data_IF_750496233127
#
_entry.id   IF_750496233127
#
_cell.length_a   1.000
_cell.length_b   1.000
_cell.length_c   1.000
_cell.angle_alpha   90.00
_cell.angle_beta   90.00
_cell.angle_gamma   90.00
#
_symmetry.space_group_name_H-M   'P 1'
#
loop_
_entity.id
_entity.type
_entity.pdbx_description
1 polymer ?
#
# COMPACT_ATOMS: atom_id res chain seq x y z
N UNK A 1 17.99 3.67 19.87
CA UNK A 1 16.67 3.57 19.84
C UNK A 1 16.50 4.37 18.26
N UNK A 2 16.49 5.41 18.03
CA UNK A 2 16.89 5.65 16.34
C UNK A 2 18.05 5.45 15.86
N UNK A 3 19.47 5.62 16.71
CA UNK A 3 20.16 5.17 15.91
C UNK A 3 20.34 3.73 15.21
N UNK A 4 20.19 2.72 16.37
CA UNK A 4 20.02 1.61 15.93
C UNK A 4 19.02 1.39 14.89
N UNK A 5 18.01 1.92 14.21
CA UNK A 5 17.20 2.01 13.52
C UNK A 5 18.17 2.41 11.69
N UNK A 6 18.50 3.54 11.79
CA UNK A 6 18.98 3.98 11.24
C UNK A 6 20.82 3.36 10.84
N UNK A 7 21.18 2.84 11.86
CA UNK A 7 22.60 1.74 11.53
C UNK A 7 21.99 0.46 10.84
N UNK A 8 20.58 -0.24 10.96
CA UNK A 8 20.00 -1.52 10.48
C UNK A 8 19.71 -0.89 9.06
N UNK A 9 19.36 0.35 8.67
CA UNK A 9 18.85 0.42 7.62
C UNK A 9 20.65 0.64 6.02
N UNK A 10 20.41 -0.51 5.33
CA UNK A 10 21.58 0.17 4.57
C UNK A 10 21.14 0.23 3.17
N UNK A 11 19.94 -0.56 3.20
CA UNK A 11 19.24 -0.41 1.45
C UNK A 11 18.23 0.58 1.54
N UNK A 12 18.44 1.75 0.32
CA UNK A 12 17.60 2.75 0.06
C UNK A 12 16.76 2.60 -1.36
N UNK A 13 15.77 2.47 -1.26
CA UNK A 13 14.61 2.97 -2.73
C UNK A 13 14.34 3.97 -2.75
N UNK A 14 14.00 4.16 -3.97
CA UNK A 14 12.54 5.17 -3.81
C UNK A 14 11.38 4.64 -4.33
N UNK A 15 10.62 5.29 -3.44
CA UNK A 15 9.40 5.08 -3.16
C UNK A 15 8.25 4.45 -4.45
N UNK A 16 7.47 3.19 -4.59
CA UNK A 16 6.84 3.24 -6.13
C UNK A 16 5.83 2.44 -5.72
N UNK A 17 4.28 2.04 -6.32
CA UNK A 17 3.49 1.41 -5.87
C UNK A 17 4.05 -0.26 -6.40
N UNK A 18 5.27 -0.58 -6.67
CA UNK A 18 5.92 -1.96 -6.97
C UNK A 18 6.94 -2.27 -5.81
N UNK A 19 7.24 -0.78 -5.64
CA UNK A 19 8.58 -1.60 -4.54
C UNK A 19 8.39 -2.34 -3.24
N UNK A 20 9.15 -2.61 -2.69
CA UNK A 20 9.48 -3.18 -1.05
C UNK A 20 10.59 -3.22 -0.19
N UNK A 21 10.07 -3.26 0.59
CA UNK A 21 11.01 -3.33 1.52
C UNK A 21 11.64 -4.85 2.20
N UNK A 22 12.97 -5.00 2.53
CA UNK A 22 13.42 -6.03 2.71
C UNK A 22 13.98 -5.81 4.15
N UNK A 23 14.28 -6.73 4.98
CA UNK A 23 14.76 -6.69 7.00
C UNK A 23 15.75 -5.50 7.06
N UNK A 24 16.79 -4.98 5.76
CA UNK A 24 17.62 -3.79 6.19
C UNK A 24 17.18 -2.74 5.10
N UNK A 25 16.14 -2.68 4.44
CA UNK A 25 15.98 -1.57 3.68
C UNK A 25 14.85 -0.34 4.22
N UNK A 26 14.70 0.64 3.22
CA UNK A 26 13.73 1.70 3.24
C UNK A 26 13.31 2.03 2.11
N UNK A 27 11.79 2.87 2.29
CA UNK A 27 11.39 3.47 0.68
C UNK A 27 11.28 5.13 1.20
N UNK A 28 11.81 5.82 0.03
CA UNK A 28 12.43 7.51 0.35
C UNK A 28 10.93 7.73 -0.52
N UNK A 29 10.54 8.83 -0.16
CA UNK A 29 9.68 9.82 -0.96
C UNK A 29 9.84 11.16 -0.36
N UNK A 30 9.19 11.88 -1.50
CA UNK A 30 8.96 13.04 -1.24
C UNK A 30 8.12 13.48 -0.24
N UNK A 31 8.57 14.28 0.90
CA UNK A 31 7.12 14.66 1.95
C UNK A 31 6.27 15.48 1.49
N UNK A 32 6.22 16.04 0.22
CA UNK A 32 5.53 16.93 -0.21
C UNK A 32 4.20 15.92 -1.07
N UNK A 33 4.70 15.00 -1.28
CA UNK A 33 3.65 14.40 -2.28
C UNK A 33 2.98 13.12 -0.98
N UNK A 34 2.83 13.48 -0.16
CA UNK A 34 1.80 12.70 0.85
C UNK A 34 0.75 13.78 1.39
N UNK A 35 -0.08 13.01 2.00
CA UNK A 35 -0.80 13.69 3.34
C UNK A 35 -0.39 14.46 4.70
N UNK A 36 1.35 13.82 4.63
CA UNK A 36 2.08 14.22 6.12
C UNK A 36 1.86 15.16 6.63
N UNK A 37 2.21 16.47 5.46
CA UNK A 37 1.86 18.05 5.87
C UNK A 37 0.34 18.11 6.96
N UNK A 38 -0.55 17.85 6.13
CA UNK A 38 -1.83 17.41 6.87
C UNK A 38 -1.23 17.42 8.96
N UNK A 39 -0.78 16.23 8.37
CA UNK A 39 -0.63 15.28 9.87
C UNK A 39 0.04 16.27 11.09
N UNK A 40 1.50 16.75 10.09
CA UNK A 40 2.44 17.89 10.79
C UNK A 40 2.27 18.89 11.61
N UNK A 41 0.81 19.66 10.41
CA UNK A 41 0.15 20.52 11.18
C UNK A 41 -0.50 20.27 12.67
N UNK A 42 -1.59 19.41 12.70
CA UNK A 42 -1.59 19.17 13.47
C UNK A 42 -0.58 18.66 15.23
N UNK A 43 0.05 17.93 14.65
CA UNK A 43 0.95 17.28 15.55
C UNK A 43 1.68 18.74 16.13
N UNK A 44 2.58 19.63 15.29
CA UNK A 44 2.76 20.62 15.92
C UNK A 44 2.34 21.68 16.75
N UNK A 45 0.84 21.75 16.17
CA UNK A 45 -0.06 22.54 17.43
C UNK A 45 -1.74 21.86 17.77
N UNK A 46 -1.03 21.05 18.78
CA UNK A 46 -2.14 19.74 19.49
C UNK A 46 -3.18 21.12 19.58
N UNK A 47 -4.49 20.88 19.62
CA UNK A 47 -5.22 22.13 20.44
C UNK A 47 -5.57 21.39 21.49
N UNK A 48 -5.99 22.03 22.67
CA UNK A 48 -6.13 21.85 23.89
C UNK A 48 -7.15 20.52 24.18
N UNK A 49 -8.18 20.62 23.19
CA UNK A 49 -9.70 20.09 23.30
C UNK A 49 -9.20 18.54 22.71
N UNK A 50 -8.31 18.31 22.09
CA UNK A 50 -7.37 17.34 21.50
C UNK A 50 -6.77 16.59 22.78
N UNK A 51 -5.94 16.75 23.98
CA UNK A 51 -5.53 15.91 24.46
C UNK A 51 -6.22 15.35 25.23
N UNK A 52 -5.45 13.63 25.38
CA UNK A 52 -5.63 12.52 25.70
C UNK A 52 -5.84 12.62 27.02
N UNK A 53 -6.92 12.22 28.02
CA UNK A 53 -6.87 11.97 29.99
C UNK A 53 -6.90 11.09 30.32
N UNK A 54 -7.12 9.64 29.17
CA UNK A 54 -7.04 8.52 29.63
C UNK A 54 -6.50 7.51 28.64
N UNK A 55 -6.50 6.23 28.72
CA UNK A 55 -5.91 5.58 27.45
C UNK A 55 -7.30 4.64 26.92
N UNK A 56 -8.19 4.93 27.56
CA UNK A 56 -9.88 4.87 26.92
C UNK A 56 -9.77 5.77 25.70
N UNK A 57 -9.33 6.79 25.49
CA UNK A 57 -9.49 8.24 24.53
C UNK A 57 -8.55 7.60 23.48
N UNK A 58 -7.66 6.63 23.72
CA UNK A 58 -6.39 6.02 22.40
C UNK A 58 -7.11 4.56 22.09
N UNK A 59 -8.63 4.52 22.91
CA UNK A 59 -8.89 2.89 22.11
C UNK A 59 -9.60 3.29 20.08
N UNK A 60 -9.00 2.76 19.57
CA UNK A 60 -9.32 2.48 18.26
C UNK A 60 -9.04 3.56 17.19
N UNK A 61 -7.73 4.06 18.20
CA UNK A 61 -7.24 5.58 17.27
C UNK A 61 -6.37 4.18 16.12
N UNK A 62 -5.71 4.56 14.81
CA UNK A 62 -4.96 4.51 13.79
C UNK A 62 -4.02 4.02 13.92
N UNK A 63 -3.38 5.59 14.63
CA UNK A 63 -1.93 5.28 15.12
C UNK A 63 -1.71 6.42 15.68
N UNK A 64 -0.20 6.81 16.17
CA UNK A 64 0.39 8.16 16.88
C UNK A 64 1.58 8.45 15.84
N UNK A 65 1.86 9.47 16.23
CA UNK A 65 3.44 10.30 16.23
C UNK A 65 4.29 10.65 16.83
N UNK A 66 5.42 10.51 16.70
CA UNK A 66 6.31 11.14 17.97
C UNK A 66 7.20 11.97 17.20
N UNK A 67 7.16 13.11 17.60
CA UNK A 67 8.05 14.17 17.46
C UNK A 67 9.56 14.02 18.19
N UNK A 68 10.44 13.95 17.51
CA UNK A 68 11.40 14.15 17.82
C UNK A 68 12.08 15.15 17.63
N UNK A 69 13.05 15.99 18.77
CA UNK A 69 13.39 17.25 18.69
C UNK A 69 15.20 17.04 19.19
N UNK A 70 16.07 17.25 18.46
CA UNK A 70 17.54 17.43 18.37
C UNK A 70 18.50 18.56 17.77
N UNK A 71 19.03 19.03 18.63
CA UNK A 71 19.98 20.93 17.93
C UNK A 71 18.70 21.64 17.04
N UNK A 72 18.15 21.60 17.02
CA UNK A 72 17.12 22.14 16.14
C UNK A 72 16.25 21.47 14.94
N UNK A 73 16.98 20.26 14.77
CA UNK A 73 16.86 19.28 14.01
C UNK A 73 15.48 18.83 14.49
N UNK A 74 14.22 18.25 13.86
CA UNK A 74 12.85 17.51 13.92
C UNK A 74 12.76 16.64 13.53
N UNK A 75 12.65 15.46 14.05
CA UNK A 75 12.00 14.50 12.65
C UNK A 75 11.08 13.59 13.66
N UNK A 76 9.71 13.94 12.74
CA UNK A 76 8.30 12.63 13.22
C UNK A 76 8.16 11.69 12.95
N UNK A 77 8.27 9.94 13.35
CA UNK A 77 8.12 9.15 13.84
C UNK A 77 6.73 8.64 13.65
N UNK A 78 6.22 7.52 12.91
CA UNK A 78 4.78 7.06 12.45
C UNK A 78 4.82 5.99 12.58
N UNK A 79 3.82 5.66 13.81
CA UNK A 79 3.50 4.26 14.21
C UNK A 79 1.73 3.57 13.93
N UNK A 80 1.69 3.07 13.15
CA UNK A 80 0.25 2.69 12.89
C UNK A 80 -0.21 1.23 14.54
N UNK A 81 -1.33 1.66 14.91
CA UNK A 81 -1.73 0.88 15.50
C UNK A 81 -1.50 -0.47 15.57
N UNK A 82 -0.52 -1.09 16.38
CA UNK A 82 -0.69 -2.67 16.83
C UNK A 82 -2.08 -3.52 17.20
N UNK A 83 -1.91 -4.87 17.00
CA UNK A 83 -3.10 -5.72 17.43
C UNK A 83 -3.98 -4.90 18.46
N UNK A 84 -2.72 -4.43 19.45
CA UNK A 84 -2.96 -4.92 21.01
C UNK A 84 -3.91 -3.33 21.13
N UNK A 85 -3.39 -2.23 19.91
CA UNK A 85 -4.75 -1.16 20.06
C UNK A 85 -6.07 -1.26 19.39
N UNK A 86 -6.10 -2.50 19.39
CA UNK A 86 -7.66 -2.49 18.57
C UNK A 86 -8.40 -2.73 20.39
N UNK A 87 -9.92 -2.73 19.50
CA UNK A 87 -11.00 -2.40 20.68
C UNK A 87 -11.47 -4.48 20.99
N UNK A 88 -10.99 -4.87 19.75
CA UNK A 88 -11.33 -6.01 19.48
C UNK A 88 -9.97 -7.19 20.65
N UNK A 89 -9.06 -6.58 21.07
CA UNK A 89 -7.65 -7.45 21.91
C UNK A 89 -7.85 -7.59 22.83
N UNK A 90 -8.24 -6.79 23.81
CA UNK A 90 -8.86 -7.69 25.28
C UNK A 90 -10.19 -8.60 25.43
N UNK A 91 -10.53 -8.44 24.39
CA UNK A 91 -11.47 -9.68 23.96
C UNK A 91 -11.30 -10.73 23.36
N UNK A 92 -9.87 -11.18 23.44
CA UNK A 92 -8.79 -11.98 22.27
C UNK A 92 -7.84 -12.79 23.16
N UNK A 93 -7.05 -11.79 23.65
CA UNK A 93 -5.56 -11.77 24.65
C UNK A 93 -5.84 -11.01 26.11
N UNK A 94 -4.91 -12.00 26.97
CA UNK A 94 -4.54 -11.35 28.21
C UNK A 94 -3.48 -10.54 28.13
N UNK A 95 -2.69 -9.86 28.42
CA UNK A 95 -1.31 -9.26 28.50
C UNK A 95 -0.91 -9.48 29.95
N UNK A 96 0.14 -9.92 29.75
CA UNK A 96 0.67 -10.56 30.67
C UNK A 96 2.33 -9.94 30.90
N UNK A 97 2.22 -9.59 32.46
CA UNK A 97 3.25 -8.82 32.73
C UNK A 97 4.64 -10.04 33.83
N UNK A 98 5.96 -10.50 32.67
CA UNK A 98 6.67 -11.01 33.61
C UNK A 98 7.90 -10.07 34.57
N UNK A 99 7.45 -10.06 35.46
CA UNK A 99 8.59 -9.49 36.75
C UNK A 99 8.91 -10.16 37.76
N UNK A 100 9.72 -9.98 38.04
CA UNK A 100 10.55 -10.61 39.94
C UNK A 100 10.58 -12.40 39.64
N UNK A 101 9.97 -13.22 38.36
CA UNK A 101 10.41 -14.33 38.30
C UNK A 101 8.71 -14.63 38.30
N UNK A 102 7.73 -13.79 37.96
CA UNK A 102 6.40 -14.21 38.45
C UNK A 102 5.35 -14.13 37.51
N UNK A 103 4.33 -14.44 36.86
CA UNK A 103 4.03 -14.11 35.39
C UNK A 103 2.56 -13.29 35.93
N UNK A 104 2.46 -12.36 35.82
CA UNK A 104 1.00 -11.83 36.49
C UNK A 104 0.06 -10.70 34.92
N UNK A 105 -0.94 -11.10 35.36
CA UNK A 105 -1.90 -10.68 34.37
C UNK A 105 -2.02 -8.98 34.78
N UNK A 106 -1.72 -8.26 33.34
CA UNK A 106 -1.86 -6.70 33.17
C UNK A 106 -2.79 -5.89 34.05
N UNK A 107 -3.29 -5.91 34.80
CA UNK A 107 -4.57 -5.08 35.54
C UNK A 107 -4.68 -4.03 34.45
N UNK A 108 -4.04 -3.08 33.58
CA UNK A 108 -4.60 -2.76 32.70
C UNK A 108 -3.73 -3.07 31.50
N UNK A 109 -4.67 -2.62 29.94
CA UNK A 109 -4.11 -2.71 29.24
C UNK A 109 -2.71 -1.65 28.66
N UNK A 110 -1.55 -1.39 29.23
CA UNK A 110 -1.24 -0.15 28.99
C UNK A 110 -1.15 -0.01 27.37
N UNK A 111 -0.64 1.54 27.62
CA UNK A 111 -0.02 2.17 26.34
C UNK A 111 1.30 1.77 26.45
N UNK A 112 1.58 1.22 25.31
CA UNK A 112 3.41 0.89 24.74
C UNK A 112 3.61 1.55 23.73
N UNK A 113 4.37 2.37 24.04
CA UNK A 113 5.22 3.03 22.26
C UNK A 113 6.28 1.57 22.66
N UNK A 114 6.26 1.31 21.08
CA UNK A 114 6.95 0.26 20.25
C UNK A 114 8.22 1.05 19.99
N UNK A 115 8.96 -0.29 20.19
CA UNK A 115 10.61 0.47 19.50
C UNK A 115 10.90 0.76 18.15
N UNK A 116 10.19 0.84 17.53
CA UNK A 116 10.23 0.87 15.88
C UNK A 116 9.34 1.63 15.41
N UNK A 117 9.14 2.16 14.12
CA UNK A 117 8.41 3.33 13.79
C UNK A 117 8.33 2.59 12.18
N UNK A 118 6.69 2.94 11.63
CA UNK A 118 6.83 2.62 9.83
C UNK A 118 7.02 3.23 9.14
N UNK A 119 7.31 4.78 9.58
CA UNK A 119 8.09 5.31 8.60
C UNK A 119 8.00 6.62 9.21
N UNK A 120 9.00 7.44 8.93
CA UNK A 120 9.93 8.83 9.42
C UNK A 120 9.64 9.66 8.63
N UNK A 121 9.62 10.93 8.84
CA UNK A 121 9.87 12.16 8.19
C UNK A 121 9.96 13.39 8.73
N UNK A 122 11.31 13.42 8.08
CA UNK A 122 12.14 14.92 8.01
C UNK A 122 11.49 15.79 7.45
N UNK A 123 11.91 16.99 7.72
CA UNK A 123 11.17 18.14 6.52
C UNK A 123 10.92 18.15 4.88
N UNK A 124 11.75 17.37 3.96
CA UNK A 124 11.48 17.17 2.60
C UNK A 124 11.45 15.52 2.38
N UNK A 125 11.81 14.90 3.08
CA UNK A 125 11.74 13.33 2.86
C UNK A 125 10.93 12.32 3.98
N UNK A 126 10.91 11.60 3.18
CA UNK A 126 10.04 10.51 4.16
C UNK A 126 10.62 8.88 4.19
N UNK A 127 11.15 8.77 4.56
CA UNK A 127 12.01 7.17 5.11
C UNK A 127 11.01 6.15 5.80
N UNK A 128 10.33 5.27 4.65
CA UNK A 128 9.29 4.24 4.64
C UNK A 128 10.27 2.66 5.14
N UNK A 129 9.94 2.13 6.10
CA UNK A 129 10.54 0.83 6.56
C UNK A 129 9.12 -0.15 6.86
N UNK A 130 7.85 0.57 6.85
CA UNK A 130 6.60 -0.60 6.81
C UNK A 130 5.85 -0.37 5.27
N UNK A 131 5.94 -0.53 4.13
CA UNK A 131 4.83 0.01 3.23
C UNK A 131 3.52 0.55 3.43
N UNK A 132 3.30 -1.32 3.58
CA UNK A 132 1.59 -0.92 4.27
C UNK A 132 1.31 -0.50 5.34
N UNK A 133 2.04 0.19 6.16
CA UNK A 133 1.57 0.51 7.29
C UNK A 133 1.31 1.99 6.97
N UNK A 134 1.92 2.61 6.05
CA UNK A 134 2.23 3.84 5.37
C UNK A 134 1.08 3.68 4.19
N UNK A 135 1.07 3.31 2.97
CA UNK A 135 0.28 3.21 2.27
C UNK A 135 -1.61 3.40 3.34
N UNK A 136 -1.71 2.71 4.19
CA UNK A 136 -2.94 2.49 4.88
C UNK A 136 -3.04 4.10 5.94
N UNK A 137 -1.90 4.44 6.39
CA UNK A 137 -2.15 5.52 7.48
C UNK A 137 -2.13 6.88 6.53
N UNK A 138 -1.59 7.37 5.81
CA UNK A 138 -1.20 8.34 4.59
C UNK A 138 -2.53 8.71 3.88
N UNK A 139 -3.52 7.62 3.97
CA UNK A 139 -4.94 7.59 2.95
C UNK A 139 -4.32 7.88 1.28
N UNK A 140 -3.37 7.26 0.99
CA UNK A 140 -3.30 7.00 -0.70
C UNK A 140 -4.04 7.03 -2.01
N UNK A 141 -5.51 7.17 -1.38
CA UNK A 141 -6.73 7.02 -2.31
C UNK A 141 -6.85 8.18 -3.25
N UNK A 142 -6.42 8.98 -2.82
CA UNK A 142 -6.33 10.32 -3.59
C UNK A 142 -5.42 10.16 -4.90
N UNK A 143 -4.09 9.76 -4.01
CA UNK A 143 -2.98 9.93 -5.45
C UNK A 143 -3.90 8.44 -6.12
N UNK A 144 -4.32 7.24 -5.70
CA UNK A 144 -4.46 6.43 -6.70
C UNK A 144 -5.58 6.83 -7.34
N UNK A 145 -6.98 7.67 -7.20
CA UNK A 145 -7.93 8.15 -7.84
C UNK A 145 -7.27 9.16 -8.96
N UNK A 146 -6.03 9.67 -8.93
CA UNK A 146 -5.53 10.66 -9.67
C UNK A 146 -4.64 9.86 -10.61
N UNK A 147 -3.96 8.50 -10.25
CA UNK A 147 -3.34 8.08 -11.03
C UNK A 147 -4.16 7.36 -12.05
N UNK A 148 -5.36 6.88 -11.75
CA UNK A 148 -6.36 6.45 -12.59
C UNK A 148 -7.11 7.14 -13.47
N UNK A 149 -7.51 8.52 -12.89
CA UNK A 149 -7.95 9.56 -13.63
C UNK A 149 -6.49 9.80 -15.09
N UNK A 150 -5.41 10.21 -14.47
CA UNK A 150 -4.30 9.87 -15.64
C UNK A 150 -4.31 8.67 -16.68
N UNK A 151 -4.31 7.38 -15.99
CA UNK A 151 -4.09 6.69 -16.85
C UNK A 151 -5.25 6.36 -18.13
N UNK A 152 -6.61 6.80 -17.43
CA UNK A 152 -7.76 6.57 -18.14
C UNK A 152 -7.51 7.70 -19.65
N UNK A 153 -6.82 8.75 -19.12
CA UNK A 153 -6.33 9.85 -20.17
C UNK A 153 -5.36 9.20 -21.13
N UNK A 154 -4.41 8.24 -20.93
CA UNK A 154 -3.28 7.50 -22.03
C UNK A 154 -3.59 7.48 -23.03
N UNK A 155 -3.59 7.33 -23.99
CA UNK A 155 -3.77 6.75 -25.03
C UNK A 155 -3.72 5.43 -25.40
N UNK A 156 -2.57 5.01 -25.37
CA UNK A 156 -2.24 3.42 -24.87
C UNK A 156 -2.55 2.61 -24.26
N UNK A 157 -2.99 3.50 -22.83
CA UNK A 157 -3.79 2.56 -21.94
C UNK A 157 -5.56 2.38 -22.97
N UNK A 158 -6.16 3.85 -22.89
CA UNK A 158 -8.06 4.07 -23.42
C UNK A 158 -7.90 3.03 -24.54
N UNK A 159 -7.43 2.94 -25.88
CA UNK A 159 -6.62 2.56 -26.99
C UNK A 159 -7.14 1.00 -26.99
N UNK A 160 -6.95 0.36 -25.87
CA UNK A 160 -6.94 -0.95 -25.58
C UNK A 160 -8.37 -1.61 -25.52
N UNK A 161 -9.32 -0.33 -25.24
CA UNK A 161 -10.99 -1.32 -24.97
C UNK A 161 -11.65 -0.31 -26.14
N UNK A 162 -12.73 -1.04 -27.01
CA UNK A 162 -13.20 -0.56 -27.43
C UNK A 162 -14.62 0.60 -26.55
N UNK A 163 -14.66 0.20 -25.16
CA UNK A 163 -15.46 1.42 -24.56
C UNK A 163 -14.63 0.94 -23.14
N UNK A 164 -14.08 1.96 -22.48
CA UNK A 164 -13.60 2.19 -20.76
C UNK A 164 -14.55 2.12 -19.92
N UNK A 165 -15.73 2.61 -20.10
CA UNK A 165 -16.63 3.43 -19.33
C UNK A 165 -16.89 1.42 -18.14
N UNK A 166 -17.69 0.26 -18.85
CA UNK A 166 -17.60 -0.15 -18.04
C UNK A 166 -16.63 -0.71 -16.80
N UNK A 167 -15.01 -1.02 -17.64
CA UNK A 167 -13.72 -0.74 -16.34
C UNK A 167 -13.87 0.53 -15.38
N UNK A 168 -14.53 1.64 -15.82
CA UNK A 168 -14.43 2.60 -14.59
C UNK A 168 -15.19 2.53 -13.66
N UNK A 169 -16.61 2.00 -14.29
CA UNK A 169 -18.02 1.55 -13.32
C UNK A 169 -17.34 0.48 -11.87
N UNK A 170 -16.67 -0.08 -12.71
CA UNK A 170 -16.18 -1.78 -11.91
C UNK A 170 -15.53 -1.16 -10.66
N UNK A 171 -14.69 -0.76 -11.65
CA UNK A 171 -13.31 0.05 -10.27
C UNK A 171 -13.65 0.82 -9.54
N UNK A 172 -14.91 1.67 -9.44
CA UNK A 172 -15.30 3.03 -9.12
C UNK A 172 -14.39 3.28 -8.04
N UNK A 173 -14.96 3.70 -6.41
CA UNK A 173 -14.12 4.56 -5.33
C UNK A 173 -13.03 3.15 -4.39
N UNK A 174 -13.18 1.82 -4.75
CA UNK A 174 -12.84 0.99 -4.42
C UNK A 174 -11.38 0.97 -4.25
N UNK A 175 -10.57 1.34 -3.38
CA UNK A 175 -9.15 1.42 -3.04
C UNK A 175 -8.70 0.53 -3.18
N UNK A 176 -8.73 -1.25 -3.07
CA UNK A 176 -8.34 -1.88 -3.71
C UNK A 176 -7.74 -1.81 -5.60
N UNK A 177 -8.96 -1.84 -5.88
CA UNK A 177 -8.76 -1.84 -7.50
C UNK A 177 -7.83 -0.40 -7.90
N UNK A 178 -8.42 0.59 -6.92
CA UNK A 178 -7.48 2.10 -7.24
C UNK A 178 -6.15 1.36 -7.03
N UNK A 179 -5.57 0.77 -5.86
CA UNK A 179 -4.54 0.69 -6.28
C UNK A 179 -3.89 -0.27 -7.39
N UNK A 180 -5.06 -1.44 -7.73
CA UNK A 180 -4.25 -2.01 -8.75
C UNK A 180 -4.26 -1.50 -9.79
N UNK A 181 -4.92 -0.20 -10.31
CA UNK A 181 -4.98 0.17 -11.65
C UNK A 181 -3.49 1.19 -11.49
N UNK A 182 -2.87 1.63 -10.48
CA UNK A 182 -1.79 2.28 -10.30
C UNK A 182 -0.47 1.56 -10.27
N UNK A 183 -0.63 0.09 -9.91
CA UNK A 183 0.15 -1.41 -10.87
C UNK A 183 0.52 -1.45 -12.06
N UNK A 184 -0.87 -1.44 -12.60
CA UNK A 184 -0.82 -1.34 -14.21
C UNK A 184 -0.21 -0.41 -15.12
N UNK A 185 -0.36 0.92 -14.74
CA UNK A 185 0.04 1.71 -15.52
C UNK A 185 1.31 1.59 -14.70
N UNK A 186 1.96 1.50 -13.57
CA UNK A 186 3.50 1.14 -13.70
C UNK A 186 3.77 0.50 -14.41
N UNK A 187 3.62 -0.69 -14.31
CA UNK A 187 3.96 -1.66 -15.27
C UNK A 187 3.95 -1.56 -16.27
N UNK A 188 2.97 -1.07 -17.29
CA UNK A 188 2.93 -0.73 -18.38
C UNK A 188 3.08 -1.74 -19.66
N UNK A 189 2.29 -3.16 -19.01
CA UNK A 189 2.70 -4.30 -19.66
C UNK A 189 1.54 -4.17 -21.20
N UNK A 190 0.57 -3.54 -21.07
CA UNK A 190 0.08 -3.36 -22.29
C UNK A 190 0.76 -2.46 -23.47
N UNK A 191 1.46 -2.07 -23.41
CA UNK A 191 2.53 -1.13 -24.10
C UNK A 191 3.46 -1.90 -25.16
N UNK A 192 3.53 -2.99 -24.79
CA UNK A 192 4.37 -3.90 -25.17
C UNK A 192 4.43 -4.13 -27.00
N UNK A 193 5.31 -4.16 -27.63
CA UNK A 193 5.13 -4.74 -28.45
C UNK A 193 4.32 -6.05 -28.83
N UNK A 194 3.28 -6.21 -29.60
CA UNK A 194 2.85 -7.67 -29.66
C UNK A 194 1.32 -8.36 -28.35
N UNK A 195 1.69 -7.88 -27.44
CA UNK A 195 1.09 -7.67 -25.87
C UNK A 195 -1.15 -8.42 -26.73
N UNK A 196 -1.25 -7.93 -27.40
CA UNK A 196 -2.68 -7.73 -28.18
C UNK A 196 -2.66 -8.93 -28.49
N UNK A 197 -2.03 -9.30 -29.33
CA UNK A 197 -1.98 -10.30 -29.85
C UNK A 197 -1.80 -11.65 -29.03
N UNK A 198 -0.89 -11.88 -28.01
CA UNK A 198 -0.68 -12.61 -27.12
C UNK A 198 -2.01 -12.81 -26.20
N UNK A 199 -2.61 -11.84 -26.03
CA UNK A 199 -3.31 -12.26 -25.12
C UNK A 199 -4.72 -12.62 -25.86
N UNK A 200 -5.08 -12.47 -27.37
CA UNK A 200 -6.18 -12.70 -27.77
C UNK A 200 -5.78 -14.61 -28.04
N UNK A 201 -4.52 -14.68 -28.26
CA UNK A 201 -4.00 -16.30 -28.45
C UNK A 201 -4.37 -17.10 -26.91
N UNK A 202 -4.05 -16.94 -26.08
CA UNK A 202 -3.58 -17.12 -24.33
C UNK A 202 -5.73 -16.69 -24.45
N UNK A 203 -6.03 -16.03 -24.74
CA UNK A 203 -7.36 -16.27 -24.23
C UNK A 203 -8.14 -16.86 -25.14
N UNK A 204 -8.18 -17.56 -26.41
CA UNK A 204 -8.47 -18.33 -26.68
C UNK A 204 -8.28 -19.72 -26.82
N UNK A 205 -7.06 -20.17 -26.24
CA UNK A 205 -6.27 -21.64 -25.81
C UNK A 205 -6.97 -22.23 -24.45
N UNK A 206 -7.23 -20.66 -23.32
CA UNK A 206 -7.12 -20.90 -21.75
C UNK A 206 -8.73 -21.00 -21.22
N UNK A 207 -9.57 -20.26 -22.28
CA UNK A 207 -11.04 -19.90 -22.30
C UNK A 207 -10.92 -18.70 -21.12
N UNK A 208 -10.05 -18.01 -21.17
CA UNK A 208 -10.47 -16.93 -20.14
C UNK A 208 -11.70 -15.91 -20.46
N UNK A 209 -12.37 -15.98 -21.40
CA UNK A 209 -14.08 -15.73 -21.51
C UNK A 209 -13.89 -13.99 -22.24
N UNK A 210 -12.73 -13.50 -22.58
CA UNK A 210 -12.58 -12.03 -22.57
C UNK A 210 -12.99 -12.27 -24.28
N UNK A 211 -14.06 -10.55 -24.17
CA UNK A 211 -14.30 -10.08 -25.65
C UNK A 211 -13.51 -9.34 -26.40
N UNK A 212 -13.61 -9.41 -27.55
CA UNK A 212 -12.62 -8.56 -28.22
C UNK A 212 -13.43 -8.44 -29.74
N UNK A 213 -13.59 -7.23 -30.29
CA UNK A 213 -14.23 -6.26 -30.99
C UNK A 213 -13.06 -6.94 -32.90
N UNK A 214 -13.88 -7.89 -33.25
CA UNK A 214 -13.20 -8.14 -34.66
C UNK A 214 -12.91 -7.21 -35.43
N UNK A 215 -13.14 -5.80 -35.55
CA UNK A 215 -12.86 -4.85 -36.71
C UNK A 215 -11.79 -3.91 -36.07
N UNK A 216 -11.95 -3.19 -34.86
CA UNK A 216 -11.03 -2.69 -33.96
C UNK A 216 -9.92 -3.05 -33.58
N UNK A 217 -10.17 -4.41 -33.27
CA UNK A 217 -9.00 -5.41 -32.62
C UNK A 217 -9.03 -5.43 -31.30
N UNK A 218 -9.87 -4.45 -30.06
CA UNK A 218 -9.75 -3.67 -29.24
C UNK A 218 -10.71 -4.92 -28.03
N UNK A 219 -10.53 -4.57 -26.75
CA UNK A 219 -11.34 -5.53 -25.99
C UNK A 219 -12.68 -5.02 -25.51
N UNK A 220 -13.72 -5.57 -25.43
CA UNK A 220 -15.18 -5.33 -25.14
C UNK A 220 -14.89 -5.40 -23.35
N UNK A 221 -14.85 -4.44 -22.92
CA UNK A 221 -14.90 -4.58 -21.43
C UNK A 221 -17.14 -5.05 -20.91
N UNK A 222 -17.16 -5.95 -20.37
CA UNK A 222 -18.43 -6.09 -19.88
C UNK A 222 -18.31 -6.17 -18.18
N UNK A 223 -19.01 -6.24 -17.01
CA UNK A 223 -19.02 -6.23 -15.68
C UNK A 223 -18.52 -7.71 -15.59
N UNK A 224 -18.94 -9.04 -15.91
CA UNK A 224 -18.41 -10.02 -16.21
C UNK A 224 -16.92 -10.23 -16.66
N UNK A 225 -16.37 -9.40 -17.61
CA UNK A 225 -14.86 -9.63 -17.75
C UNK A 225 -13.50 -8.42 -17.31
N UNK A 226 -14.30 -7.36 -16.47
CA UNK A 226 -13.59 -6.75 -15.56
C UNK A 226 -12.74 -7.04 -14.63
N UNK A 227 -13.29 -8.25 -13.70
CA UNK A 227 -12.14 -8.90 -13.26
C UNK A 227 -10.76 -9.78 -13.92
N UNK A 228 -11.03 -10.23 -15.27
CA UNK A 228 -10.15 -11.21 -15.54
C UNK A 228 -9.29 -10.10 -16.28
N UNK A 229 -9.70 -9.22 -17.05
CA UNK A 229 -8.66 -7.96 -17.39
C UNK A 229 -7.95 -7.50 -16.45
N UNK A 230 -8.47 -7.12 -15.43
CA UNK A 230 -7.35 -6.92 -13.96
C UNK A 230 -6.04 -7.55 -13.92
N UNK A 231 -6.88 -9.38 -13.49
CA UNK A 231 -5.80 -9.75 -13.28
C UNK A 231 -4.96 -9.90 -14.94
N UNK A 232 -4.85 -10.51 -16.09
CA UNK A 232 -4.41 -10.23 -17.07
C UNK A 232 -3.23 -8.76 -16.86
N UNK A 233 -3.48 -7.48 -16.99
CA UNK A 233 -3.20 -6.51 -16.62
C UNK A 233 -1.90 -6.25 -15.68
N UNK A 234 -2.63 -7.17 -14.76
CA UNK A 234 -1.35 -6.71 -13.06
C UNK A 234 -0.15 -8.07 -13.42
N UNK A 235 -0.37 -8.61 -14.13
CA UNK A 235 0.12 -10.29 -14.77
C UNK A 235 0.18 -10.93 -13.41
N UNK A 236 -0.92 -11.12 -12.95
CA UNK A 236 -0.75 -11.98 -11.35
C UNK A 236 -1.10 -13.24 -11.56
N UNK A 237 -0.52 -13.90 -12.78
CA UNK A 237 -0.32 -15.75 -13.23
C UNK A 237 1.15 -15.85 -12.80
N UNK A 238 1.57 -17.18 -12.35
CA UNK A 238 2.51 -17.54 -12.26
C UNK A 238 3.35 -18.02 -13.48
N UNK A 239 3.02 -18.46 -14.27
CA UNK A 239 3.37 -17.93 -16.03
C UNK A 239 2.51 -17.01 -16.32
N UNK A 240 3.11 -16.12 -16.87
CA UNK A 240 2.47 -15.27 -17.99
C UNK A 240 2.32 -15.65 -19.27
N UNK A 241 1.35 -16.34 -19.62
CA UNK A 241 1.17 -16.72 -21.22
C UNK A 241 1.51 -15.64 -22.06
N UNK A 242 0.61 -14.15 -21.38
CA UNK A 242 0.73 -12.92 -22.72
C UNK A 242 1.94 -12.59 -22.39
N UNK A 243 2.40 -12.22 -21.65
CA UNK A 243 4.05 -11.98 -21.41
C UNK A 243 5.51 -12.64 -21.63
N UNK A 244 4.92 -14.02 -21.73
CA UNK A 244 6.07 -14.81 -21.66
C UNK A 244 6.95 -14.44 -20.67
N UNK A 245 6.53 -14.16 -19.39
CA UNK A 245 7.49 -13.77 -17.89
C UNK A 245 7.25 -15.18 -17.30
N UNK A 246 8.45 -15.52 -16.92
CA UNK A 246 8.16 -16.61 -15.75
C UNK A 246 8.38 -15.96 -14.17
N UNK A 247 7.95 -16.03 -13.49
CA UNK A 247 8.02 -15.57 -12.02
C UNK A 247 8.78 -16.54 -10.82
N UNK A 248 9.24 -16.33 -10.89
CA UNK A 248 10.10 -17.28 -9.32
C UNK A 248 8.99 -17.01 -8.00
N UNK A 249 8.32 -17.98 -7.46
CA UNK A 249 7.64 -18.00 -6.34
C UNK A 249 8.51 -18.06 -5.40
N UNK A 250 9.24 -17.46 -4.11
CA UNK A 250 9.80 -17.21 -2.43
C UNK A 250 8.67 -18.36 -2.34
N UNK A 251 9.46 -19.71 -1.81
CA UNK A 251 8.28 -20.87 -1.41
C UNK A 251 7.54 -21.77 -2.11
N UNK A 252 7.78 -21.88 -3.39
CA UNK A 252 6.95 -22.67 -3.70
C UNK A 252 7.45 -24.46 -3.21
N UNK A 253 6.94 -24.53 -1.95
CA UNK A 253 6.49 -25.86 -1.67
C UNK A 253 6.08 -27.19 -2.45
N UNK A 254 6.32 -28.13 -3.33
CA UNK A 254 5.61 -29.17 -3.96
C UNK A 254 4.90 -29.57 -2.95
N UNK A 255 3.82 -29.67 -3.29
CA UNK A 255 2.80 -30.68 -2.45
C UNK A 255 2.49 -32.14 -3.24
#
# INVERSE_FOLDING_TARGET
>A
MLIHEVNRTTEFAQYSYLAQTNDNSCLAAPALATNFSLLKVQVDRPEPECAVNSVDDLKGAQGYVVKFTHNGQTLYAVKRSTASWKTSYPNKFINMVFSNGELSAAEDNGFTIEKNFDFYCSVDTLLITAKRAFESLMQYKEAYTQAFTELQADPDFSNLFADITPLVEYIGTNSTQLRRMATIEQKSLYSNPGFMNSLKQVNALRNWGLNFDQTNDKIIVCSATAPTILQVLLDHRLMSEVTSNIYDVPDAIQI
#
